data_IF_901403880731
#
_entry.id   IF_901403880731
#
_cell.length_a   1.000
_cell.length_b   1.000
_cell.length_c   1.000
_cell.angle_alpha   90.00
_cell.angle_beta   90.00
_cell.angle_gamma   90.00
#
_symmetry.space_group_name_H-M   'P 1'
#
loop_
_entity.id
_entity.type
_entity.pdbx_description
1 polymer ?
#
# COMPACT_ATOMS: atom_id res chain seq x y z
N UNK A 1 9.60 -4.72 6.51
CA UNK A 1 8.97 -5.25 5.32
C UNK A 1 7.67 -5.22 5.21
N UNK A 2 6.85 -4.57 5.09
CA UNK A 2 5.75 -3.95 5.37
C UNK A 2 4.66 -5.14 4.23
N UNK A 3 3.92 -6.01 5.35
CA UNK A 3 3.53 -7.33 4.93
C UNK A 3 1.96 -7.39 4.24
N UNK A 4 1.59 -7.53 2.80
CA UNK A 4 0.83 -7.89 2.40
C UNK A 4 -0.67 -7.55 2.91
N UNK A 5 -1.67 -6.85 2.81
CA UNK A 5 -3.33 -6.58 3.13
C UNK A 5 -3.93 -7.65 2.34
N UNK A 6 -3.92 -9.27 1.99
CA UNK A 6 -5.08 -9.60 1.06
C UNK A 6 -5.58 -10.88 1.88
N UNK A 7 -6.80 -10.95 1.53
CA UNK A 7 -7.82 -12.35 1.80
C UNK A 7 -8.64 -12.50 0.92
N UNK A 8 -9.23 -13.52 0.52
CA UNK A 8 -10.05 -13.92 -0.40
C UNK A 8 -11.57 -13.28 -0.21
N UNK A 9 -11.96 -13.27 -1.96
CA UNK A 9 -13.04 -12.48 -1.76
C UNK A 9 -13.03 -10.88 -1.71
N UNK A 10 -11.81 -10.42 -2.23
CA UNK A 10 -11.57 -8.90 -2.39
C UNK A 10 -12.45 -8.31 -3.46
N UNK A 11 -12.60 -7.16 -3.53
CA UNK A 11 -13.15 -6.49 -4.51
C UNK A 11 -12.52 -5.45 -5.15
N UNK A 12 -10.88 -5.34 -4.58
CA UNK A 12 -10.03 -4.39 -4.97
C UNK A 12 -8.91 -4.37 -4.57
N UNK A 13 -7.82 -4.33 -5.26
CA UNK A 13 -6.25 -4.65 -4.45
C UNK A 13 -5.41 -3.39 -5.70
N UNK A 14 -4.90 -2.84 -4.10
CA UNK A 14 -4.00 -1.59 -4.78
C UNK A 14 -2.98 -2.09 -4.76
N UNK A 15 -1.76 -2.02 -5.97
CA UNK A 15 -0.58 -2.36 -5.68
C UNK A 15 -0.11 -0.77 -5.62
N UNK A 16 1.39 -0.97 -4.71
CA UNK A 16 1.95 0.18 -4.93
C UNK A 16 3.00 -0.55 -5.45
N UNK A 17 4.63 0.36 -6.17
CA UNK A 17 5.78 -0.11 -6.41
C UNK A 17 6.18 -0.93 -5.19
N UNK A 18 7.05 -0.15 -4.10
CA UNK A 18 7.24 -0.51 -3.07
C UNK A 18 6.97 0.04 -1.64
N UNK A 19 7.56 0.08 -0.56
CA UNK A 19 7.24 0.64 0.60
C UNK A 19 8.30 1.85 0.54
N UNK A 20 7.60 3.07 0.58
CA UNK A 20 8.81 4.17 0.73
C UNK A 20 8.91 4.16 2.41
N UNK A 21 10.21 5.02 2.34
CA UNK A 21 11.17 5.11 3.47
C UNK A 21 10.33 5.28 5.31
N UNK A 22 9.33 5.97 4.76
CA UNK A 22 8.36 6.48 6.14
C UNK A 22 7.25 5.12 6.49
N UNK A 23 7.12 4.83 5.61
CA UNK A 23 6.13 3.72 5.42
C UNK A 23 6.76 2.26 5.71
N UNK A 24 7.76 1.85 5.62
CA UNK A 24 8.50 1.02 5.72
C UNK A 24 9.21 0.92 7.46
N UNK A 25 9.33 2.31 7.98
CA UNK A 25 9.74 2.71 9.30
C UNK A 25 8.42 2.70 10.09
N UNK A 26 7.73 2.71 9.81
CA UNK A 26 6.04 3.23 10.36
C UNK A 26 5.29 1.39 10.62
N UNK A 27 6.11 0.50 9.35
CA UNK A 27 5.14 -0.35 9.11
C UNK A 27 3.39 -0.78 8.87
N UNK A 28 3.99 1.23 7.97
CA UNK A 28 2.26 1.53 7.14
C UNK A 28 2.19 1.77 6.08
N UNK A 29 1.12 1.57 5.25
CA UNK A 29 1.01 1.84 3.97
C UNK A 29 0.85 3.36 3.74
N UNK A 30 1.21 3.19 2.67
CA UNK A 30 1.26 5.39 2.38
C UNK A 30 1.22 6.23 3.47
N UNK A 31 2.40 6.32 4.44
CA UNK A 31 2.43 6.81 5.57
C UNK A 31 3.17 8.45 5.81
N UNK A 32 4.16 8.67 4.42
CA UNK A 32 4.33 9.77 3.98
C UNK A 32 3.55 10.83 4.05
N UNK A 33 3.88 11.88 4.99
CA UNK A 33 3.08 13.44 5.06
C UNK A 33 3.15 13.45 3.40
N UNK A 34 1.97 13.96 3.19
CA UNK A 34 1.55 14.79 1.97
C UNK A 34 1.07 13.85 0.63
N UNK A 35 1.11 12.41 1.12
CA UNK A 35 1.05 11.24 0.52
C UNK A 35 -0.63 11.31 0.12
N UNK A 36 -0.97 10.99 -1.25
CA UNK A 36 -2.53 11.44 -1.13
C UNK A 36 -3.48 10.56 -1.38
N UNK A 37 -2.93 9.19 -0.90
CA UNK A 37 -3.85 7.82 -1.25
C UNK A 37 -4.84 7.67 -0.18
N UNK A 38 -4.78 8.21 0.89
CA UNK A 38 -5.54 8.01 1.91
C UNK A 38 -6.75 8.87 1.46
N UNK A 39 -6.22 10.52 1.18
CA UNK A 39 -7.04 11.37 1.00
C UNK A 39 -8.20 11.08 -0.27
N UNK A 40 -7.12 10.23 -1.41
CA UNK A 40 -8.02 9.84 -2.58
C UNK A 40 -9.54 8.45 -2.08
N UNK A 41 -8.80 7.91 -1.35
CA UNK A 41 -9.92 6.86 -0.69
C UNK A 41 -11.44 7.49 -0.41
N UNK A 42 -10.82 8.45 0.44
CA UNK A 42 -12.31 9.09 0.84
C UNK A 42 -12.81 9.81 0.02
N UNK A 43 -11.99 10.72 -1.16
CA UNK A 43 -12.76 11.91 -2.01
C UNK A 43 -13.74 10.70 -3.07
N UNK A 44 -12.58 9.81 -3.04
CA UNK A 44 -13.50 9.00 -4.67
C UNK A 44 -15.16 7.99 -3.85
N UNK A 45 -14.95 7.95 -2.49
CA UNK A 45 -16.13 7.32 -2.10
C UNK A 45 -15.93 5.55 -2.11
N UNK A 46 -14.76 5.35 -2.05
CA UNK A 46 -14.01 4.02 -1.86
C UNK A 46 -14.30 3.60 -0.29
N UNK A 47 -13.54 4.47 0.58
CA UNK A 47 -14.03 4.10 2.00
C UNK A 47 -14.64 5.61 2.27
N UNK A 48 -15.85 5.21 3.25
CA UNK A 48 -17.11 6.29 4.06
C UNK A 48 -16.16 7.43 4.72
N UNK A 49 -15.26 7.43 5.14
CA UNK A 49 -14.12 7.97 6.09
C UNK A 49 -12.71 8.10 5.60
N UNK A 50 -12.00 9.44 5.63
CA UNK A 50 -10.65 8.73 5.32
C UNK A 50 -10.02 8.35 6.83
N UNK A 51 -9.62 7.56 6.32
CA UNK A 51 -8.47 6.54 7.31
C UNK A 51 -6.96 7.08 7.29
N UNK A 52 -6.95 7.22 8.63
CA UNK A 52 -5.29 7.29 8.97
C UNK A 52 -4.13 6.06 8.42
N UNK A 53 -3.05 6.28 7.89
CA UNK A 53 -2.66 5.27 7.53
C UNK A 53 -1.98 3.59 9.14
N UNK A 54 -1.92 4.22 10.21
CA UNK A 54 -2.27 3.25 10.89
C UNK A 54 -3.33 2.36 11.03
N UNK A 55 -4.49 2.96 10.21
CA UNK A 55 -5.97 2.14 10.12
C UNK A 55 -5.78 1.34 9.36
N UNK A 56 -4.91 1.35 7.84
CA UNK A 56 -4.93 0.42 6.54
C UNK A 56 -5.50 -0.73 6.81
N UNK A 57 -5.35 -1.56 8.02
CA UNK A 57 -5.96 -2.59 7.87
C UNK A 57 -7.33 -2.74 7.82
N UNK A 58 -8.45 -1.81 8.41
CA UNK A 58 -9.68 -1.54 7.90
C UNK A 58 -10.24 -1.82 7.09
N UNK A 59 -9.33 -1.32 5.63
CA UNK A 59 -9.59 -1.99 4.31
C UNK A 59 -9.85 -2.87 3.97
N UNK A 60 -9.98 -3.31 4.51
CA UNK A 60 -10.12 -5.46 4.55
C UNK A 60 -11.95 -5.62 4.72
N UNK A 61 -12.26 -4.33 5.42
CA UNK A 61 -14.10 -4.53 5.91
C UNK A 61 -14.68 -3.68 4.51
N UNK A 62 -14.06 -2.99 4.23
CA UNK A 62 -14.11 -2.40 2.74
C UNK A 62 -14.00 -3.13 1.55
N UNK A 63 -13.45 -4.66 1.85
CA UNK A 63 -13.30 -5.09 0.68
C UNK A 63 -11.67 -4.65 -0.24
N UNK A 64 -11.02 -4.18 0.28
CA UNK A 64 -9.79 -3.37 -0.79
C UNK A 64 -8.90 -3.94 0.14
N UNK A 65 -8.00 -4.74 -0.45
CA UNK A 65 -6.36 -5.06 -0.49
C UNK A 65 -5.13 -4.25 -0.63
N UNK A 66 -4.27 -4.18 -0.15
CA UNK A 66 -3.03 -3.69 -0.23
C UNK A 66 -1.64 -4.71 -0.88
N UNK A 67 -1.19 -4.45 -1.20
CA UNK A 67 0.02 -5.02 -1.92
C UNK A 67 1.21 -4.30 -2.12
N UNK A 68 2.11 -4.58 -3.02
CA UNK A 68 3.76 -3.79 -3.44
C UNK A 68 4.15 -5.18 -4.26
N UNK A 69 4.76 -3.76 -6.01
CA UNK A 69 5.42 -5.26 -6.86
C UNK A 69 6.75 -5.39 -6.31
N UNK A 70 6.98 -4.65 -5.25
CA UNK A 70 8.85 -4.79 -5.07
C UNK A 70 8.65 -5.02 -3.50
N UNK A 71 8.86 -6.13 -3.28
CA UNK A 71 9.24 -7.24 -2.10
C UNK A 71 10.37 -7.33 -1.48
N UNK A 72 11.07 -6.12 -0.54
CA UNK A 72 12.34 -6.48 0.00
C UNK A 72 13.03 -5.39 -0.01
N UNK A 73 12.34 -4.21 -1.06
CA UNK A 73 13.34 -2.87 -0.87
C UNK A 73 12.19 -1.74 -0.43
N UNK A 74 12.91 -1.10 0.48
CA UNK A 74 12.40 0.17 0.94
C UNK A 74 12.92 1.65 -0.19
N UNK A 75 12.56 2.42 -0.72
CA UNK A 75 13.24 3.88 -1.05
C UNK A 75 12.60 4.18 -2.15
N UNK A 76 12.71 5.42 -2.87
CA UNK A 76 11.80 6.15 -3.89
C UNK A 76 11.56 4.98 -4.76
N UNK A 77 10.69 5.39 -6.03
CA UNK A 77 10.48 4.81 -7.13
C UNK A 77 11.56 4.71 -8.17
N UNK A 78 12.77 5.87 -8.19
CA UNK A 78 13.82 6.06 -8.76
C UNK A 78 15.15 5.35 -8.48
N UNK A 79 14.84 4.92 -7.40
CA UNK A 79 15.74 4.16 -6.26
C UNK A 79 16.00 2.86 -6.26
N UNK A 80 14.87 2.25 -7.26
CA UNK A 80 14.71 0.57 -6.60
C UNK A 80 15.45 0.11 -8.26
N UNK A 81 16.74 -1.39 -7.80
CA UNK A 81 16.74 -1.66 -8.84
C UNK A 81 16.01 -2.41 -9.99
N UNK A 82 15.70 -2.25 -11.04
CA UNK A 82 15.09 -3.58 -11.99
C UNK A 82 14.99 -5.02 -11.52
N UNK A 83 15.90 -5.72 -10.41
CA UNK A 83 15.61 -7.28 -10.01
C UNK A 83 14.48 -7.29 -8.57
N UNK A 84 14.23 -5.60 -8.33
CA UNK A 84 13.71 -5.37 -6.91
C UNK A 84 12.22 -6.49 -7.23
N UNK A 85 12.19 -5.81 -8.49
CA UNK A 85 10.03 -6.48 -9.22
C UNK A 85 10.72 -7.48 -8.68
N UNK A 86 9.44 -8.29 -8.12
CA UNK A 86 8.99 -9.81 -8.34
C UNK A 86 8.30 -10.27 -9.82
N UNK A 87 9.25 -10.17 -10.60
CA UNK A 87 8.42 -10.22 -11.53
C UNK A 87 7.76 -12.25 -12.10
N UNK A 88 7.99 -12.55 -11.15
CA UNK A 88 7.66 -14.15 -11.29
C UNK A 88 6.88 -14.83 -10.01
N UNK A 89 6.47 -13.47 -9.84
CA UNK A 89 4.99 -13.77 -9.07
C UNK A 89 3.48 -13.20 -9.28
N UNK A 90 3.64 -13.74 -10.81
CA UNK A 90 2.12 -13.53 -11.56
C UNK A 90 2.27 -14.69 -12.21
#
# INVERSE_FOLDING_TARGET
>A
MLHDLLTPNLALVICGTAAGHESAARQQYYAKPGNRFWPTLFDTGLTPVQLAPNRYRELLTYGIGLTDLAKGVQGMDHELDANAFDRTGL
#
